data_IF_293132205705
#
_entry.id   IF_293132205705
#
_cell.length_a   1.000
_cell.length_b   1.000
_cell.length_c   1.000
_cell.angle_alpha   90.00
_cell.angle_beta   90.00
_cell.angle_gamma   90.00
#
_symmetry.space_group_name_H-M   'P 1'
#
loop_
_entity.id
_entity.type
_entity.pdbx_description
1 polymer ?
#
# COMPACT_ATOMS: atom_id res chain seq x y z
N UNK A 1 -5.25 -71.17 -46.19
CA UNK A 1 -4.84 -70.09 -44.82
C UNK A 1 -4.90 -68.88 -45.52
N UNK A 2 -5.82 -67.87 -45.21
CA UNK A 2 -6.08 -66.79 -45.62
C UNK A 2 -6.28 -66.39 -43.96
N UNK A 3 -5.82 -64.82 -43.32
CA UNK A 3 -6.42 -64.02 -42.27
C UNK A 3 -5.56 -63.42 -41.92
N UNK A 4 -4.27 -63.33 -41.95
CA UNK A 4 -3.15 -62.76 -40.87
C UNK A 4 -1.93 -61.62 -41.82
N UNK A 5 -2.47 -60.65 -42.97
CA UNK A 5 -1.84 -59.95 -43.56
C UNK A 5 -2.56 -58.76 -43.57
N UNK A 6 -3.58 -57.98 -42.78
CA UNK A 6 -3.55 -57.09 -43.68
C UNK A 6 -4.02 -55.91 -42.09
N UNK A 7 -3.74 -56.13 -41.07
CA UNK A 7 -3.49 -55.73 -39.92
C UNK A 7 -2.56 -54.65 -39.62
N UNK A 8 -1.15 -54.92 -40.19
CA UNK A 8 0.33 -54.27 -40.04
C UNK A 8 0.02 -52.84 -40.57
N UNK A 9 -0.23 -52.76 -42.07
CA UNK A 9 0.01 -51.37 -42.53
C UNK A 9 -1.18 -49.90 -41.83
N UNK A 10 -2.07 -50.99 -41.27
CA UNK A 10 -2.91 -49.86 -40.50
C UNK A 10 -2.57 -49.55 -39.21
N UNK A 11 -1.94 -50.30 -38.24
CA UNK A 11 -1.21 -50.08 -37.13
C UNK A 11 -0.40 -49.08 -37.55
N UNK A 12 0.85 -48.99 -39.13
CA UNK A 12 1.81 -48.29 -39.15
C UNK A 12 0.84 -46.54 -39.69
N UNK A 13 0.49 -46.35 -40.26
CA UNK A 13 -0.68 -45.31 -40.58
C UNK A 13 -1.62 -44.45 -38.88
N UNK A 14 -1.27 -45.03 -37.98
CA UNK A 14 -1.66 -44.64 -36.98
C UNK A 14 -0.86 -43.53 -35.60
N UNK A 15 0.83 -44.20 -36.81
CA UNK A 15 1.94 -43.81 -35.81
C UNK A 15 2.14 -42.13 -36.50
N UNK A 16 1.84 -41.60 -37.56
CA UNK A 16 2.53 -40.81 -37.96
C UNK A 16 1.70 -39.48 -37.96
N UNK A 17 1.04 -39.98 -36.40
CA UNK A 17 0.06 -38.33 -35.44
C UNK A 17 0.75 -37.57 -35.22
N UNK A 18 1.15 -36.44 -35.58
CA UNK A 18 1.59 -35.21 -36.06
C UNK A 18 2.52 -35.09 -34.97
N UNK A 19 3.85 -35.45 -35.54
CA UNK A 19 5.28 -34.47 -35.12
C UNK A 19 5.07 -33.05 -35.44
N UNK A 20 4.56 -32.55 -34.12
CA UNK A 20 4.67 -31.44 -34.04
C UNK A 20 6.19 -31.25 -33.81
N UNK A 21 6.93 -30.22 -34.23
CA UNK A 21 8.32 -30.02 -34.04
C UNK A 21 8.61 -29.37 -32.98
N UNK A 22 8.29 -30.10 -31.70
CA UNK A 22 9.14 -29.62 -30.56
C UNK A 22 10.12 -29.27 -30.32
N UNK A 23 10.75 -27.83 -29.75
CA UNK A 23 12.05 -27.87 -29.76
C UNK A 23 12.66 -28.77 -28.69
N UNK A 24 14.03 -29.64 -29.31
CA UNK A 24 14.86 -29.90 -28.44
C UNK A 24 15.65 -29.11 -27.53
N UNK A 25 15.95 -29.83 -25.99
CA UNK A 25 16.61 -29.27 -25.47
C UNK A 25 17.91 -28.72 -25.99
N UNK A 26 18.76 -29.73 -26.63
CA UNK A 26 19.95 -29.48 -27.38
C UNK A 26 19.79 -28.20 -28.16
N UNK A 27 19.33 -27.81 -28.82
CA UNK A 27 18.36 -26.89 -30.27
C UNK A 27 18.38 -25.38 -28.89
N UNK A 28 17.46 -25.63 -27.94
CA UNK A 28 17.17 -24.60 -26.97
C UNK A 28 18.54 -24.43 -26.25
N UNK A 29 19.52 -25.17 -25.69
CA UNK A 29 20.77 -24.49 -25.68
C UNK A 29 21.47 -23.84 -26.67
N UNK A 30 21.31 -24.19 -28.04
CA UNK A 30 22.59 -23.61 -29.04
C UNK A 30 21.37 -22.49 -28.98
N UNK A 31 20.11 -21.94 -29.08
CA UNK A 31 19.75 -20.40 -29.55
C UNK A 31 20.45 -19.75 -27.72
N UNK A 32 20.23 -20.45 -26.81
CA UNK A 32 20.81 -19.74 -25.78
C UNK A 32 22.84 -19.88 -25.58
N UNK A 33 23.20 -20.29 -26.41
CA UNK A 33 24.70 -20.07 -26.29
C UNK A 33 24.72 -19.11 -27.76
N UNK A 34 23.97 -19.01 -28.80
CA UNK A 34 24.20 -17.95 -29.19
C UNK A 34 23.74 -16.55 -28.66
N UNK A 35 22.68 -16.30 -27.84
CA UNK A 35 21.86 -15.44 -27.50
C UNK A 35 22.71 -14.41 -26.13
N UNK A 36 23.51 -15.50 -25.40
CA UNK A 36 24.99 -15.18 -24.92
C UNK A 36 25.99 -14.78 -25.18
N UNK A 37 26.08 -14.88 -26.79
CA UNK A 37 27.07 -14.18 -27.36
C UNK A 37 27.19 -12.40 -27.61
N UNK A 38 26.12 -12.00 -27.43
CA UNK A 38 26.10 -10.69 -27.52
C UNK A 38 25.36 -10.43 -29.03
N UNK A 39 24.03 -10.85 -29.47
CA UNK A 39 23.94 -10.72 -30.60
C UNK A 39 22.52 -10.46 -30.87
N UNK A 40 22.22 -9.13 -30.73
CA UNK A 40 19.97 -8.91 -30.53
C UNK A 40 19.59 -9.65 -31.67
N UNK A 41 20.28 -9.79 -32.97
CA UNK A 41 18.98 -11.00 -33.51
C UNK A 41 18.74 -12.39 -32.88
N UNK A 42 19.98 -13.09 -32.20
CA UNK A 42 19.93 -14.44 -32.05
C UNK A 42 18.68 -14.48 -30.28
N UNK A 43 19.08 -12.87 -29.73
CA UNK A 43 18.96 -12.75 -28.36
C UNK A 43 17.14 -12.38 -28.78
N UNK A 44 16.48 -11.93 -29.79
CA UNK A 44 15.39 -11.67 -30.34
C UNK A 44 14.85 -12.99 -30.58
N UNK A 45 15.25 -13.48 -31.09
CA UNK A 45 14.97 -15.36 -31.82
C UNK A 45 14.36 -16.10 -30.68
N UNK A 46 15.84 -16.26 -29.83
CA UNK A 46 15.25 -16.62 -28.64
C UNK A 46 14.26 -16.49 -27.65
N UNK A 47 14.17 -15.22 -27.38
CA UNK A 47 13.10 -14.53 -26.63
C UNK A 47 11.38 -14.73 -27.31
N UNK A 48 11.68 -14.38 -29.28
CA UNK A 48 10.42 -15.30 -29.72
C UNK A 48 10.15 -16.71 -29.47
N UNK A 49 11.34 -17.46 -29.08
CA UNK A 49 11.18 -19.48 -28.86
C UNK A 49 10.67 -19.59 -27.72
N UNK A 50 10.92 -18.22 -26.67
CA UNK A 50 10.10 -18.67 -25.03
C UNK A 50 8.90 -17.98 -25.08
N UNK A 51 8.60 -17.27 -26.06
CA UNK A 51 7.08 -16.39 -26.52
C UNK A 51 5.88 -17.71 -27.08
N UNK A 52 6.85 -18.05 -28.17
CA UNK A 52 5.93 -19.32 -28.98
C UNK A 52 5.75 -20.23 -28.89
N UNK A 53 6.86 -21.34 -28.55
CA UNK A 53 7.30 -22.87 -28.50
C UNK A 53 6.16 -23.29 -27.14
N UNK A 54 5.16 -23.80 -27.18
CA UNK A 54 4.66 -24.37 -25.84
C UNK A 54 5.00 -25.57 -24.95
N UNK A 55 5.92 -25.85 -25.56
CA UNK A 55 7.56 -26.92 -24.53
C UNK A 55 7.55 -26.11 -23.67
N UNK A 56 8.24 -25.23 -23.91
CA UNK A 56 8.97 -24.01 -23.24
C UNK A 56 8.96 -22.69 -23.05
N UNK A 57 7.31 -22.52 -23.25
CA UNK A 57 7.17 -21.14 -23.13
C UNK A 57 7.00 -20.95 -21.86
N UNK A 58 8.01 -19.28 -21.74
CA UNK A 58 7.82 -18.67 -20.92
C UNK A 58 8.41 -17.17 -20.88
N UNK A 59 6.95 -16.40 -20.34
CA UNK A 59 6.90 -15.02 -20.68
C UNK A 59 8.34 -14.22 -19.95
N UNK A 60 8.57 -14.72 -18.80
CA UNK A 60 9.71 -13.85 -18.28
C UNK A 60 11.03 -13.84 -18.93
N UNK A 61 11.34 -15.50 -19.39
CA UNK A 61 12.45 -15.52 -20.47
C UNK A 61 12.36 -14.50 -21.52
N UNK A 62 10.99 -14.64 -22.38
CA UNK A 62 10.39 -13.84 -23.20
C UNK A 62 10.91 -12.22 -22.99
N UNK A 63 10.68 -11.66 -22.10
CA UNK A 63 10.47 -10.71 -21.93
C UNK A 63 12.44 -9.96 -21.23
N UNK A 64 13.09 -10.58 -20.28
CA UNK A 64 14.73 -10.35 -20.70
C UNK A 64 14.97 -10.44 -21.90
N UNK A 65 15.33 -11.79 -22.88
CA UNK A 65 15.77 -11.62 -23.76
C UNK A 65 15.38 -10.12 -24.84
N UNK A 66 13.98 -10.34 -24.98
CA UNK A 66 13.57 -9.16 -25.49
C UNK A 66 14.19 -7.80 -24.74
N UNK A 67 14.24 -7.62 -23.87
CA UNK A 67 14.69 -6.55 -23.26
C UNK A 67 16.51 -6.52 -23.46
N UNK A 68 17.37 -7.10 -23.37
CA UNK A 68 18.24 -7.24 -24.21
C UNK A 68 18.51 -7.03 -25.31
N UNK A 69 18.34 -7.39 -26.31
CA UNK A 69 18.11 -6.97 -27.77
C UNK A 69 17.35 -5.80 -28.02
N UNK A 70 16.50 -5.20 -27.10
CA UNK A 70 16.15 -3.95 -27.15
C UNK A 70 16.96 -2.14 -26.42
N UNK A 71 17.96 -2.78 -25.68
CA UNK A 71 18.59 -2.23 -25.26
C UNK A 71 20.10 -1.98 -26.21
N UNK A 72 20.39 -3.02 -27.17
CA UNK A 72 21.10 -3.07 -28.46
C UNK A 72 20.68 -2.30 -29.46
N UNK A 73 18.94 -1.80 -29.48
CA UNK A 73 18.63 -1.45 -30.50
C UNK A 73 17.98 -2.02 -31.38
N UNK A 74 17.67 -3.05 -31.41
CA UNK A 74 16.67 -3.83 -32.45
C UNK A 74 15.45 -3.73 -32.19
N UNK A 75 14.74 -2.90 -32.97
CA UNK A 75 13.61 -2.35 -33.37
C UNK A 75 12.44 -2.68 -33.28
N UNK A 76 12.44 -4.05 -33.81
CA UNK A 76 11.14 -5.31 -33.52
C UNK A 76 11.21 -5.81 -31.62
N UNK A 77 12.62 -5.74 -30.75
CA UNK A 77 12.73 -6.35 -29.62
C UNK A 77 12.06 -4.91 -29.08
N UNK A 78 12.34 -3.42 -29.08
CA UNK A 78 11.77 -2.41 -28.65
C UNK A 78 10.10 -2.57 -28.88
N UNK A 79 9.55 -2.53 -29.83
CA UNK A 79 8.22 -2.87 -30.06
C UNK A 79 8.07 -4.08 -29.10
N UNK A 80 7.93 -5.35 -29.01
CA UNK A 80 7.85 -6.12 -28.10
C UNK A 80 7.94 -6.25 -26.39
N UNK A 81 9.52 -5.12 -26.14
CA UNK A 81 9.22 -4.99 -25.15
C UNK A 81 8.00 -4.50 -24.68
N UNK A 82 7.93 -3.24 -25.04
CA UNK A 82 6.58 -2.34 -25.37
C UNK A 82 5.32 -2.59 -24.73
N UNK A 83 5.22 -3.65 -26.12
CA UNK A 83 3.81 -4.05 -26.27
C UNK A 83 3.62 -5.34 -24.41
N UNK A 84 4.82 -5.93 -24.14
CA UNK A 84 4.96 -6.98 -23.12
C UNK A 84 4.61 -5.79 -21.77
N UNK A 85 5.18 -4.98 -21.74
CA UNK A 85 4.76 -3.75 -20.24
C UNK A 85 3.33 -3.17 -20.31
N UNK A 86 2.80 -2.95 -21.75
CA UNK A 86 1.95 -2.91 -21.63
C UNK A 86 0.93 -3.49 -21.25
N UNK A 87 0.94 -4.89 -21.30
CA UNK A 87 0.05 -6.35 -21.18
C UNK A 87 0.96 -6.72 -19.58
N UNK A 88 1.69 -6.36 -19.26
CA UNK A 88 2.17 -6.99 -17.64
C UNK A 88 2.66 -8.00 -17.92
N UNK A 89 2.90 -8.77 -19.06
CA UNK A 89 3.57 -10.04 -20.07
C UNK A 89 4.84 -10.55 -19.34
N UNK A 90 5.25 -11.47 -18.50
CA UNK A 90 6.71 -11.82 -18.01
C UNK A 90 7.21 -10.55 -17.36
N UNK A 91 6.38 -9.46 -16.98
CA UNK A 91 6.81 -8.35 -16.25
C UNK A 91 5.37 -8.10 -15.59
N UNK A 92 5.83 -6.73 -14.70
CA UNK A 92 4.93 -5.69 -13.97
C UNK A 92 4.20 -5.00 -15.18
N UNK A 93 3.26 -4.19 -14.99
CA UNK A 93 2.31 -3.66 -15.88
C UNK A 93 2.71 -2.13 -16.13
N UNK A 94 3.92 -1.46 -16.70
CA UNK A 94 4.67 -0.17 -16.85
C UNK A 94 4.00 0.85 -17.86
N UNK A 95 3.34 1.13 -18.36
CA UNK A 95 2.77 2.07 -19.04
C UNK A 95 3.30 3.45 -19.55
N UNK A 96 4.09 3.26 -18.66
CA UNK A 96 4.83 4.73 -18.66
C UNK A 96 6.47 4.52 -19.41
N UNK A 97 7.03 2.90 -19.23
CA UNK A 97 8.03 2.06 -19.63
C UNK A 97 7.88 2.16 -21.20
N UNK A 98 6.65 1.33 -20.91
CA UNK A 98 6.38 1.60 -22.08
C UNK A 98 5.69 2.55 -23.62
N UNK A 99 5.25 3.86 -23.06
CA UNK A 99 5.02 4.79 -24.04
C UNK A 99 6.53 5.61 -23.95
N UNK A 100 7.87 5.24 -23.11
CA UNK A 100 9.31 5.50 -23.45
C UNK A 100 9.63 4.70 -25.11
N UNK A 101 9.47 3.61 -25.01
CA UNK A 101 9.68 2.94 -25.48
C UNK A 101 9.25 3.15 -27.24
N UNK A 102 7.66 3.60 -27.45
CA UNK A 102 7.02 3.23 -28.47
C UNK A 102 7.53 5.14 -28.92
N UNK A 103 7.65 6.16 -27.26
CA UNK A 103 8.02 7.38 -28.44
C UNK A 103 9.10 7.49 -29.16
N UNK A 104 10.42 6.78 -28.59
CA UNK A 104 11.62 6.59 -29.08
C UNK A 104 11.49 6.10 -30.69
N UNK A 105 10.73 4.79 -30.60
CA UNK A 105 10.85 4.18 -32.08
C UNK A 105 9.96 5.12 -32.44
N UNK A 106 8.86 5.74 -32.43
CA UNK A 106 7.94 6.59 -33.69
C UNK A 106 8.55 7.79 -33.74
N UNK A 107 10.15 8.58 -33.05
CA UNK A 107 10.88 9.58 -33.86
C UNK A 107 11.62 9.02 -34.39
N UNK A 108 11.69 8.05 -34.33
CA UNK A 108 13.03 7.12 -35.39
C UNK A 108 12.23 6.60 -36.64
N UNK A 109 10.79 6.92 -36.64
CA UNK A 109 10.34 6.99 -37.78
C UNK A 109 9.03 5.98 -37.84
N UNK A 110 9.36 5.05 -37.21
CA UNK A 110 8.24 3.22 -36.96
C UNK A 110 6.78 3.74 -36.63
N UNK A 111 6.08 3.96 -37.49
CA UNK A 111 4.45 4.08 -37.47
C UNK A 111 3.34 3.10 -36.79
N UNK A 112 4.24 2.20 -36.64
CA UNK A 112 3.52 1.38 -35.91
C UNK A 112 3.73 1.49 -33.97
N UNK A 113 5.11 1.87 -33.99
CA UNK A 113 5.15 2.35 -32.31
C UNK A 113 4.91 4.21 -32.71
N UNK A 114 4.28 4.40 -33.46
CA UNK A 114 3.83 6.04 -33.62
C UNK A 114 2.20 5.75 -32.96
N UNK A 115 1.43 4.66 -33.65
CA UNK A 115 -0.03 4.11 -33.68
C UNK A 115 -0.10 3.34 -31.76
N UNK A 116 0.64 2.46 -31.58
CA UNK A 116 0.60 1.93 -30.42
C UNK A 116 0.74 2.95 -29.24
N UNK A 117 1.62 4.12 -29.34
CA UNK A 117 1.25 4.96 -28.56
C UNK A 117 -0.26 5.64 -28.58
N UNK A 118 -0.61 5.79 -29.92
CA UNK A 118 -2.30 6.97 -30.17
C UNK A 118 -2.86 5.62 -29.09
N UNK A 119 -2.94 4.42 -29.36
CA UNK A 119 -4.08 3.64 -28.59
C UNK A 119 -3.76 3.69 -27.48
N UNK A 120 -2.31 3.32 -27.02
CA UNK A 120 -2.25 3.85 -25.36
C UNK A 120 -2.68 5.02 -24.42
N UNK A 121 -2.16 6.20 -25.43
CA UNK A 121 -3.07 7.45 -25.02
C UNK A 121 -4.17 7.62 -24.52
N UNK A 122 -5.53 6.39 -25.58
CA UNK A 122 -6.59 6.50 -25.80
C UNK A 122 -7.17 5.76 -24.79
N UNK A 123 -6.75 4.67 -24.35
CA UNK A 123 -7.06 3.69 -23.56
C UNK A 123 -6.61 4.01 -22.11
N UNK A 124 -5.91 4.82 -21.67
CA UNK A 124 -5.32 5.16 -20.18
C UNK A 124 -5.64 6.55 -20.32
N UNK A 125 -6.34 7.04 -20.64
CA UNK A 125 -6.52 8.57 -20.68
C UNK A 125 -6.55 8.98 -18.87
N UNK A 126 -6.74 8.23 -18.07
CA UNK A 126 -7.06 8.56 -16.80
C UNK A 126 -5.42 8.39 -16.50
N UNK A 127 -4.55 8.11 -16.82
CA UNK A 127 -3.42 7.52 -16.45
C UNK A 127 -2.23 8.14 -16.95
N UNK A 128 -2.14 9.46 -18.32
CA UNK A 128 -1.27 9.91 -18.60
C UNK A 128 -1.80 11.76 -18.25
N UNK A 129 -1.09 12.65 -17.48
CA UNK A 129 -1.70 13.60 -17.65
C UNK A 129 -0.63 14.54 -18.38
N UNK A 130 -1.08 16.14 -18.53
CA UNK A 130 -0.05 16.73 -18.91
C UNK A 130 1.01 16.91 -18.92
N UNK A 131 1.18 16.57 -17.64
CA UNK A 131 2.85 16.67 -17.04
C UNK A 131 3.58 15.49 -17.37
N UNK A 132 2.88 13.93 -17.05
CA UNK A 132 3.37 13.11 -17.58
C UNK A 132 3.92 12.76 -19.22
N UNK A 133 3.02 13.28 -19.82
CA UNK A 133 3.44 13.42 -20.96
C UNK A 133 4.56 13.98 -21.19
N UNK A 134 4.54 15.44 -20.56
CA UNK A 134 5.97 15.95 -20.84
C UNK A 134 6.96 15.60 -20.12
N UNK A 135 7.23 14.50 -19.00
CA UNK A 135 8.35 14.03 -18.40
C UNK A 135 8.84 12.81 -19.34
N UNK A 136 8.05 12.19 -20.62
CA UNK A 136 8.27 11.03 -21.69
C UNK A 136 9.37 12.26 -22.36
N UNK A 137 8.84 13.22 -23.09
CA UNK A 137 9.70 14.10 -24.15
C UNK A 137 10.67 15.11 -23.52
N UNK A 138 10.42 15.36 -22.29
CA UNK A 138 11.94 15.87 -21.54
C UNK A 138 12.93 15.04 -21.47
N UNK A 139 12.47 13.61 -20.77
CA UNK A 139 13.57 12.39 -20.46
C UNK A 139 14.22 12.49 -21.52
N UNK A 140 13.51 12.30 -22.77
CA UNK A 140 14.30 11.58 -23.97
C UNK A 140 14.92 13.07 -24.71
N UNK A 141 14.70 14.11 -24.85
CA UNK A 141 15.35 15.19 -25.27
C UNK A 141 16.49 15.73 -23.97
N UNK A 142 16.66 15.55 -23.11
CA UNK A 142 17.50 15.56 -21.27
C UNK A 142 18.76 15.16 -22.19
N UNK A 143 18.80 14.24 -22.90
CA UNK A 143 20.09 13.17 -23.19
C UNK A 143 20.89 13.71 -24.64
N UNK A 144 20.60 14.91 -25.33
CA UNK A 144 20.83 16.04 -26.34
C UNK A 144 21.10 17.24 -25.61
N UNK A 145 19.99 17.76 -24.90
CA UNK A 145 19.70 19.19 -24.85
C UNK A 145 19.57 19.58 -23.05
N UNK A 146 20.97 20.03 -22.58
CA UNK A 146 20.53 20.02 -20.96
C UNK A 146 19.63 21.08 -20.99
N UNK A 147 18.64 22.26 -21.85
CA UNK A 147 17.59 22.78 -21.25
C UNK A 147 16.59 21.78 -20.72
N UNK A 148 16.63 20.62 -21.56
CA UNK A 148 15.50 19.41 -21.19
C UNK A 148 15.61 18.91 -19.98
N UNK A 149 16.63 18.91 -19.60
CA UNK A 149 17.16 18.19 -18.03
C UNK A 149 16.62 19.27 -17.23
N UNK A 150 16.81 20.65 -17.33
CA UNK A 150 16.39 21.86 -16.63
C UNK A 150 14.61 21.74 -16.84
N UNK A 151 13.88 20.98 -17.54
CA UNK A 151 12.58 20.74 -18.00
C UNK A 151 12.30 19.85 -17.44
N UNK A 152 12.73 18.81 -17.35
CA UNK A 152 12.19 17.78 -16.75
C UNK A 152 12.22 17.42 -15.19
N UNK A 153 13.64 18.06 -14.84
CA UNK A 153 13.14 18.50 -13.19
C UNK A 153 12.25 19.50 -12.55
N UNK A 154 11.82 20.08 -13.22
CA UNK A 154 10.50 21.25 -13.32
C UNK A 154 9.19 20.15 -13.04
N UNK A 155 9.08 19.28 -14.21
CA UNK A 155 7.52 18.44 -14.27
C UNK A 155 7.74 17.55 -13.18
N UNK A 156 9.23 16.78 -12.84
CA UNK A 156 9.36 16.21 -11.63
C UNK A 156 8.44 16.43 -10.43
N UNK A 157 9.39 17.92 -10.41
CA UNK A 157 8.95 18.50 -9.03
C UNK A 157 7.45 19.22 -8.96
N UNK A 158 7.03 19.38 -10.10
CA UNK A 158 5.81 20.01 -10.36
C UNK A 158 4.44 18.63 -9.88
N UNK A 159 4.67 17.53 -10.29
CA UNK A 159 4.01 16.11 -10.15
C UNK A 159 4.01 15.87 -8.84
N UNK A 160 5.22 16.23 -8.18
CA UNK A 160 5.43 15.87 -6.98
C UNK A 160 4.83 16.85 -5.48
N UNK A 161 4.81 17.94 -6.51
CA UNK A 161 3.87 18.89 -5.65
C UNK A 161 1.96 19.40 -5.50
N UNK A 162 2.18 18.42 -6.69
CA UNK A 162 0.41 18.15 -7.12
C UNK A 162 0.03 16.76 -6.67
N UNK A 163 1.01 15.89 -6.30
CA UNK A 163 0.81 14.10 -5.28
C UNK A 163 1.01 14.41 -4.30
N UNK A 164 1.36 15.80 -3.88
CA UNK A 164 1.35 16.60 -1.75
C UNK A 164 0.20 17.03 -1.85
N UNK A 165 -0.53 17.80 -2.90
CA UNK A 165 -1.41 18.76 -2.77
C UNK A 165 -2.92 17.87 -2.41
N UNK A 166 -2.44 16.79 -3.58
CA UNK A 166 -3.88 15.46 -3.34
C UNK A 166 -4.08 15.11 -1.78
N UNK A 167 -2.49 14.91 -1.76
CA UNK A 167 -2.89 13.85 -0.29
C UNK A 167 -3.37 14.88 1.20
N UNK A 168 -2.89 16.51 0.91
CA UNK A 168 -3.20 17.44 1.86
C UNK A 168 -4.90 17.40 1.82
N UNK A 169 -5.44 17.27 0.73
CA UNK A 169 -6.52 17.63 0.25
C UNK A 169 -7.81 16.31 1.10
N UNK A 170 -6.68 14.68 0.61
CA UNK A 170 -7.76 14.09 1.14
C UNK A 170 -7.61 14.21 2.68
N UNK A 171 -6.40 14.55 3.75
CA UNK A 171 -6.59 14.36 4.89
C UNK A 171 -7.47 15.37 5.69
N UNK A 172 -7.64 16.78 4.47
CA UNK A 172 -8.57 17.50 5.30
C UNK A 172 -10.18 17.15 4.97
N UNK A 173 -10.18 16.73 3.47
CA UNK A 173 -11.45 16.10 3.62
C UNK A 173 -12.05 15.09 4.72
N UNK A 174 -11.45 14.11 5.21
CA UNK A 174 -10.97 13.30 6.54
C UNK A 174 -11.60 13.78 7.70
N UNK A 175 -10.76 15.25 7.99
CA UNK A 175 -10.62 15.97 9.04
C UNK A 175 -12.11 16.24 9.25
N UNK A 176 -12.48 17.29 7.88
CA UNK A 176 -14.24 17.88 8.18
C UNK A 176 -14.89 17.14 8.03
N UNK A 177 -14.80 15.74 7.34
CA UNK A 177 -15.84 14.81 7.65
C UNK A 177 -16.25 13.91 9.09
N UNK A 178 -14.66 13.75 9.87
CA UNK A 178 -15.04 13.74 11.23
C UNK A 178 -15.47 14.95 12.14
N UNK A 179 -15.62 16.13 11.72
CA UNK A 179 -16.04 17.21 12.45
C UNK A 179 -17.58 17.32 12.55
N UNK A 180 -18.00 16.49 11.09
CA UNK A 180 -19.31 17.21 10.51
C UNK A 180 -19.99 15.78 11.35
N UNK A 181 -19.63 14.53 11.58
CA UNK A 181 -19.83 13.14 12.24
C UNK A 181 -19.76 13.66 14.05
N UNK A 182 -18.43 14.46 14.38
CA UNK A 182 -18.54 14.73 15.69
C UNK A 182 -19.84 15.79 16.23
N UNK A 183 -20.00 16.47 15.22
CA UNK A 183 -21.27 17.87 15.54
C UNK A 183 -22.37 17.29 15.83
N UNK A 184 -23.07 16.20 14.57
CA UNK A 184 -24.49 15.08 14.82
C UNK A 184 -24.70 14.53 15.66
N UNK A 185 -23.65 14.39 16.43
CA UNK A 185 -23.79 13.74 18.11
C UNK A 185 -24.10 14.51 19.19
N UNK A 186 -23.90 15.68 19.07
CA UNK A 186 -23.90 16.58 20.14
C UNK A 186 -25.22 16.82 20.89
N UNK A 187 -26.14 16.73 19.64
CA UNK A 187 -27.62 17.90 19.78
C UNK A 187 -28.36 16.71 20.07
N UNK A 188 -28.43 15.48 20.11
CA UNK A 188 -29.63 14.69 20.24
C UNK A 188 -29.52 13.87 21.86
N UNK A 189 -29.26 14.37 23.23
CA UNK A 189 -30.00 13.89 24.32
C UNK A 189 -30.32 15.04 25.19
N UNK A 190 -31.09 14.70 25.02
CA UNK A 190 -32.10 15.57 26.51
C UNK A 190 -33.67 15.14 25.80
N UNK A 191 -34.16 14.13 26.81
CA UNK A 191 -35.41 14.07 26.92
C UNK A 191 -35.35 12.54 28.41
N UNK A 192 -35.81 13.02 29.58
CA UNK A 192 -36.23 12.14 30.63
C UNK A 192 -38.08 11.74 31.06
N UNK A 193 -37.98 10.53 30.76
CA UNK A 193 -39.24 9.88 31.60
C UNK A 193 -39.14 8.64 31.90
N UNK A 194 -39.41 8.41 33.66
CA UNK A 194 -39.54 6.94 34.08
C UNK A 194 -40.64 6.08 34.27
N UNK A 195 -40.77 4.60 33.89
CA UNK A 195 -41.50 3.78 33.83
C UNK A 195 -42.74 3.52 34.52
N UNK A 196 -44.06 2.53 34.11
CA UNK A 196 -45.06 2.10 35.04
C UNK A 196 -45.11 0.86 34.49
N UNK A 197 -45.96 -0.09 35.17
CA UNK A 197 -46.05 -1.35 35.53
C UNK A 197 -47.52 -1.74 34.92
N UNK A 198 -47.54 -3.15 34.71
CA UNK A 198 -49.24 -3.91 34.64
C UNK A 198 -49.05 -5.80 34.68
N UNK A 199 -49.74 -6.21 35.14
CA UNK A 199 -49.93 -7.48 35.21
C UNK A 199 -51.32 -7.84 35.13
N UNK A 200 -51.42 -9.24 34.75
CA UNK A 200 -52.88 -10.03 34.82
C UNK A 200 -52.41 -11.21 34.61
N UNK A 201 -53.44 -12.54 35.04
CA UNK A 201 -54.20 -12.83 35.92
C UNK A 201 -53.88 -14.33 35.95
N UNK A 202 -54.89 -15.28 36.84
CA UNK A 202 -55.97 -14.95 37.28
C UNK A 202 -56.44 -16.58 38.25
N UNK A 203 -56.49 -16.06 40.04
CA UNK A 203 -57.50 -17.11 40.37
C UNK A 203 -56.81 -18.49 40.90
N UNK A 204 -57.86 -19.32 41.79
CA UNK A 204 -58.46 -19.94 42.82
C UNK A 204 -58.63 -19.98 44.18
N UNK A 205 -59.17 -19.93 45.26
CA UNK A 205 -59.98 -20.20 46.14
C UNK A 205 -59.30 -21.74 47.01
N UNK A 206 -58.96 -21.24 48.15
CA UNK A 206 -59.74 -21.91 49.43
C UNK A 206 -59.71 -23.20 50.55
N UNK A 207 -59.78 -23.26 51.48
CA UNK A 207 -60.20 -24.13 52.66
C UNK A 207 -59.62 -25.82 52.80
N UNK A 208 -59.55 -26.01 53.88
CA UNK A 208 -59.63 -26.16 55.34
C UNK A 208 -59.05 -26.68 56.41
N UNK A 209 -59.49 -27.67 57.53
CA UNK A 209 -58.23 -28.16 58.51
C UNK A 209 -58.68 -29.44 59.07
N UNK A 210 -58.16 -29.86 59.77
CA UNK A 210 -58.14 -31.37 60.81
C UNK A 210 -57.77 -32.38 60.15
N UNK A 211 -56.60 -33.18 61.05
CA UNK A 211 -56.53 -33.64 62.86
C UNK A 211 -54.96 -34.10 62.96
N UNK A 212 -54.66 -33.84 64.23
CA UNK A 212 -53.02 -34.03 64.93
C UNK A 212 -52.58 -35.55 64.54
N UNK A 213 -52.79 -36.32 64.60
CA UNK A 213 -52.16 -37.90 65.33
C UNK A 213 -51.57 -38.48 64.30
N UNK A 214 -51.63 -37.67 62.94
CA UNK A 214 -50.92 -38.40 61.86
C UNK A 214 -49.07 -37.55 61.52
N UNK A 215 -49.18 -36.84 62.18
CA UNK A 215 -48.23 -35.39 61.56
C UNK A 215 -46.66 -35.95 62.06
N UNK A 216 -46.81 -36.62 63.21
CA UNK A 216 -45.05 -37.08 63.85
C UNK A 216 -44.83 -38.03 63.34
N UNK A 217 -45.23 -39.24 62.15
CA UNK A 217 -44.38 -40.43 61.79
C UNK A 217 -44.31 -39.64 60.60
N UNK A 218 -45.27 -38.93 59.55
CA UNK A 218 -44.45 -37.91 58.34
C UNK A 218 -43.09 -37.27 58.68
N UNK A 219 -43.32 -36.31 60.21
CA UNK A 219 -41.94 -35.58 60.34
C UNK A 219 -40.51 -36.58 60.32
N UNK A 220 -40.26 -37.66 60.49
CA UNK A 220 -39.42 -37.63 60.76
C UNK A 220 -38.45 -38.36 59.00
N UNK A 221 -39.59 -38.96 57.95
CA UNK A 221 -39.35 -38.86 56.56
C UNK A 221 -38.98 -37.94 56.07
N UNK A 222 -39.80 -37.19 56.39
CA UNK A 222 -39.43 -35.81 55.85
C UNK A 222 -38.37 -35.20 56.20
N UNK A 223 -37.82 -34.82 57.43
CA UNK A 223 -36.50 -34.35 58.04
C UNK A 223 -35.23 -35.19 56.74
N UNK A 224 -35.28 -36.36 57.22
CA UNK A 224 -34.14 -36.88 56.46
C UNK A 224 -34.31 -36.71 54.91
N UNK A 225 -35.05 -36.67 54.25
CA UNK A 225 -35.36 -36.43 53.05
C UNK A 225 -34.90 -34.56 52.78
N UNK A 226 -35.27 -33.58 53.39
CA UNK A 226 -34.76 -32.12 53.38
C UNK A 226 -33.03 -32.70 53.94
N UNK A 227 -32.16 -33.80 54.45
CA UNK A 227 -31.25 -33.42 54.83
C UNK A 227 -30.49 -33.96 53.74
N UNK A 228 -31.05 -34.48 52.83
CA UNK A 228 -29.95 -35.70 51.65
C UNK A 228 -30.35 -34.16 50.54
N UNK A 229 -31.38 -33.46 50.43
CA UNK A 229 -31.57 -32.70 49.19
C UNK A 229 -30.81 -31.70 49.45
N UNK A 230 -30.89 -30.82 50.50
CA UNK A 230 -29.80 -29.87 50.96
C UNK A 230 -27.89 -30.06 51.06
N UNK A 231 -27.70 -31.56 50.79
CA UNK A 231 -26.28 -31.92 50.93
C UNK A 231 -26.00 -31.47 49.18
N UNK A 232 -27.06 -32.38 48.64
CA UNK A 232 -26.83 -31.92 46.88
C UNK A 232 -27.10 -31.04 46.68
N UNK A 233 -27.84 -29.43 47.15
CA UNK A 233 -28.17 -28.41 46.64
C UNK A 233 -27.05 -27.88 46.84
N UNK A 234 -26.40 -27.99 47.99
CA UNK A 234 -24.97 -26.75 48.85
C UNK A 234 -23.85 -27.46 48.24
N UNK A 235 -23.32 -28.87 47.13
CA UNK A 235 -22.34 -29.18 46.73
C UNK A 235 -22.76 -28.79 45.42
N UNK A 236 -24.17 -28.61 44.76
CA UNK A 236 -24.03 -27.97 43.45
C UNK A 236 -24.01 -26.08 43.34
N UNK A 237 -24.07 -25.67 44.16
CA UNK A 237 -24.18 -24.27 44.41
C UNK A 237 -22.62 -24.06 44.50
N UNK A 238 -21.66 -24.99 45.32
CA UNK A 238 -19.99 -24.22 45.63
C UNK A 238 -19.52 -24.93 44.40
N UNK A 239 -19.93 -26.00 43.15
CA UNK A 239 -19.22 -26.02 42.11
C UNK A 239 -19.80 -24.72 41.25
N UNK A 240 -21.35 -24.29 41.25
CA UNK A 240 -21.60 -22.73 39.86
C UNK A 240 -20.65 -21.90 40.46
N UNK A 241 -20.15 -21.69 42.21
CA UNK A 241 -19.63 -20.70 42.87
C UNK A 241 -18.25 -20.77 42.09
N UNK A 242 -17.43 -21.53 42.07
CA UNK A 242 -16.12 -21.79 41.21
C UNK A 242 -16.05 -21.45 39.89
N UNK A 243 -16.98 -22.12 39.47
CA UNK A 243 -16.80 -21.61 37.61
C UNK A 243 -17.23 -20.70 37.23
N UNK A 244 -18.22 -19.87 37.90
CA UNK A 244 -18.63 -18.01 37.60
C UNK A 244 -17.13 -17.22 38.06
N UNK A 245 -16.85 -17.78 39.16
CA UNK A 245 -15.20 -17.12 39.54
C UNK A 245 -14.09 -17.66 38.41
N UNK A 246 -13.87 -18.58 38.05
CA UNK A 246 -13.28 -18.95 36.77
C UNK A 246 -13.09 -18.35 35.69
N UNK A 247 -14.56 -18.32 35.32
CA UNK A 247 -14.81 -17.49 33.69
C UNK A 247 -14.56 -16.11 34.13
N UNK A 248 -14.83 -15.36 35.18
CA UNK A 248 -14.66 -13.89 35.50
C UNK A 248 -12.94 -13.16 35.18
N UNK A 249 -12.34 -14.63 36.22
CA UNK A 249 -10.96 -14.50 36.11
C UNK A 249 -9.94 -14.36 34.39
N UNK A 250 -10.99 -15.53 33.93
CA UNK A 250 -10.69 -15.55 32.75
C UNK A 250 -11.00 -14.07 31.61
N UNK A 251 -12.00 -13.87 31.50
CA UNK A 251 -12.55 -12.49 31.22
C UNK A 251 -11.68 -11.44 31.35
N UNK A 252 -10.87 -10.83 33.09
CA UNK A 252 -10.05 -10.37 33.19
C UNK A 252 -8.59 -10.22 32.83
N UNK A 253 -8.68 -11.70 32.59
CA UNK A 253 -6.94 -11.58 31.57
C UNK A 253 -7.05 -11.36 30.55
N UNK A 254 -8.29 -11.90 29.55
CA UNK A 254 -8.17 -10.93 28.35
C UNK A 254 -8.04 -9.65 28.02
N UNK A 255 -9.33 -8.94 29.43
CA UNK A 255 -9.04 -7.32 29.04
C UNK A 255 -7.53 -7.13 29.61
N UNK A 256 -6.87 -7.98 30.34
CA UNK A 256 -5.52 -7.28 30.66
C UNK A 256 -4.46 -7.44 29.03
N UNK A 257 -4.73 -8.89 28.41
CA UNK A 257 -3.95 -8.40 27.28
C UNK A 257 -4.29 -7.89 26.10
N UNK A 258 -6.02 -7.70 26.11
CA UNK A 258 -6.20 -6.54 24.82
C UNK A 258 -5.42 -5.10 25.34
N UNK A 259 -5.31 -4.47 26.95
CA UNK A 259 -5.38 -3.38 27.75
C UNK A 259 -3.77 -3.33 27.45
N UNK A 260 -2.82 -4.44 27.39
CA UNK A 260 -1.53 -4.49 26.94
C UNK A 260 -1.18 -3.83 25.58
N UNK A 261 -1.67 -4.76 24.97
CA UNK A 261 -1.57 -4.95 23.35
C UNK A 261 -1.47 -3.34 22.96
N UNK A 262 -3.44 -2.52 23.53
CA UNK A 262 -3.37 -1.08 23.12
C UNK A 262 -2.06 0.06 24.09
N UNK A 263 -1.97 -0.16 25.29
CA UNK A 263 -0.59 0.12 25.71
C UNK A 263 0.86 0.03 24.82
N UNK A 264 0.95 -0.95 24.07
CA UNK A 264 2.13 -1.48 23.16
C UNK A 264 1.66 -0.38 21.79
N UNK A 265 0.85 -0.11 21.37
CA UNK A 265 0.27 1.03 20.25
C UNK A 265 0.50 2.41 20.33
N UNK A 266 -0.61 2.48 21.93
CA UNK A 266 -0.13 4.06 21.98
C UNK A 266 1.58 4.35 22.14
N UNK A 267 2.20 2.99 22.67
CA UNK A 267 3.40 3.68 23.35
C UNK A 267 4.63 3.66 21.24
N UNK A 268 4.73 3.22 20.65
CA UNK A 268 4.83 2.88 19.32
C UNK A 268 4.58 4.12 18.49
N UNK A 269 3.27 3.95 18.75
CA UNK A 269 3.01 5.74 17.68
C UNK A 269 2.89 6.99 18.73
N UNK A 270 3.45 6.92 19.68
CA UNK A 270 3.90 7.98 20.26
C UNK A 270 5.75 8.21 20.24
N UNK A 271 6.02 7.18 19.80
CA UNK A 271 7.66 7.10 19.43
C UNK A 271 7.84 7.59 17.88
N UNK A 272 6.94 6.96 17.31
CA UNK A 272 6.67 7.38 15.76
C UNK A 272 6.24 8.93 15.56
N UNK A 273 5.52 9.66 15.93
CA UNK A 273 5.09 11.13 16.02
C UNK A 273 6.28 11.57 16.58
N UNK A 274 7.14 11.18 17.70
CA UNK A 274 8.33 11.99 17.93
C UNK A 274 9.34 12.25 17.26
N UNK A 275 9.31 10.99 16.04
CA UNK A 275 10.60 10.74 15.55
C UNK A 275 10.41 11.72 14.41
N UNK A 276 9.31 11.43 13.58
CA UNK A 276 8.72 12.52 12.84
C UNK A 276 8.94 14.26 13.14
N UNK A 277 8.45 14.83 14.39
CA UNK A 277 8.83 16.22 15.19
C UNK A 277 10.08 16.35 15.13
N UNK A 278 11.14 15.32 15.35
CA UNK A 278 12.31 15.47 15.64
C UNK A 278 12.80 15.75 14.03
N UNK A 279 12.39 14.74 13.09
CA UNK A 279 13.11 14.66 11.68
C UNK A 279 12.48 16.06 11.06
N UNK A 280 11.22 16.83 11.39
CA UNK A 280 11.13 17.67 11.15
C UNK A 280 11.60 19.27 11.10
N UNK A 281 11.79 19.15 12.94
CA UNK A 281 12.54 20.07 13.47
C UNK A 281 13.88 20.65 12.84
N UNK A 282 14.66 19.41 12.99
CA UNK A 282 15.61 18.91 12.42
C UNK A 282 15.69 19.63 11.07
N UNK A 283 15.13 18.94 9.81
CA UNK A 283 15.16 19.22 8.49
C UNK A 283 14.84 20.72 8.07
N UNK A 284 13.89 21.81 8.88
CA UNK A 284 13.60 22.86 9.32
C UNK A 284 14.73 23.80 9.03
N UNK A 285 15.89 23.03 10.89
CA UNK A 285 16.88 23.84 10.62
C UNK A 285 18.04 23.78 9.60
N UNK A 286 17.64 22.27 9.25
CA UNK A 286 19.38 22.23 7.78
C UNK A 286 18.82 23.07 6.93
N UNK A 287 17.39 23.62 6.18
CA UNK A 287 17.12 24.67 5.89
C UNK A 287 17.04 26.13 5.61
N UNK A 288 16.73 26.27 7.06
CA UNK A 288 16.98 27.57 7.62
C UNK A 288 18.93 28.23 7.44
N UNK A 289 19.82 26.90 7.80
CA UNK A 289 20.89 27.44 8.04
C UNK A 289 21.60 27.14 6.62
N UNK A 290 20.60 26.53 5.82
CA UNK A 290 21.48 26.29 4.29
C UNK A 290 21.17 28.34 3.50
N UNK A 291 19.95 29.08 3.91
CA UNK A 291 19.47 30.15 3.49
C UNK A 291 20.29 31.15 4.24
N UNK A 292 20.82 30.64 5.40
CA UNK A 292 22.32 31.80 5.44
C UNK A 292 23.34 31.63 5.27
N UNK A 293 24.22 30.41 4.27
CA UNK A 293 25.31 29.73 4.13
C UNK A 293 25.46 29.07 5.69
N UNK A 294 25.13 28.43 6.59
CA UNK A 294 25.85 28.25 7.55
C UNK A 294 25.84 26.56 7.24
N UNK A 295 26.52 25.50 8.32
CA UNK A 295 26.85 24.14 8.63
C UNK A 295 26.13 23.96 10.28
N UNK A 296 25.24 23.07 10.01
CA UNK A 296 24.18 22.73 11.13
C UNK A 296 25.19 22.35 13.04
N UNK A 297 26.18 21.71 12.19
CA UNK A 297 27.70 21.36 13.20
C UNK A 297 28.64 23.28 13.28
N UNK A 298 28.04 24.21 12.66
CA UNK A 298 29.16 25.23 12.99
C UNK A 298 28.45 26.53 13.13
N UNK A 299 26.88 26.63 13.69
CA UNK A 299 25.86 27.50 13.49
C UNK A 299 26.50 28.93 14.15
N UNK A 300 26.67 30.38 13.73
CA UNK A 300 27.86 31.21 14.50
C UNK A 300 26.66 31.57 15.79
N UNK A 301 27.30 32.73 16.49
CA UNK A 301 27.14 33.49 17.48
C UNK A 301 25.34 34.28 16.79
N UNK A 302 24.41 35.30 17.86
CA UNK A 302 23.34 35.31 17.68
C UNK A 302 24.01 36.59 17.24
N UNK A 303 24.95 37.26 17.87
CA UNK A 303 24.92 38.57 16.67
C UNK A 303 25.82 38.83 15.90
N UNK A 304 26.20 37.29 15.09
CA UNK A 304 27.17 36.98 13.54
C UNK A 304 26.15 37.03 12.28
N UNK A 305 24.84 35.97 13.04
CA UNK A 305 23.51 35.65 13.06
C UNK A 305 23.08 37.08 12.31
N UNK A 306 22.61 37.64 13.49
CA UNK A 306 21.75 39.50 13.02
C UNK A 306 22.82 40.20 11.87
N UNK A 307 23.95 40.14 12.09
CA UNK A 307 24.90 40.99 11.00
C UNK A 307 24.34 40.37 9.46
N UNK A 308 24.57 38.97 9.12
CA UNK A 308 24.04 38.39 8.28
C UNK A 308 23.15 38.48 7.59
N UNK A 309 22.23 38.18 8.45
CA UNK A 309 20.38 38.62 7.90
C UNK A 309 20.52 40.03 7.50
N UNK A 310 21.19 41.01 8.04
CA UNK A 310 21.13 42.54 7.44
C UNK A 310 21.89 42.84 6.31
N UNK A 311 23.33 41.36 6.03
CA UNK A 311 23.32 41.61 4.48
C UNK A 311 22.63 40.83 3.68
N UNK A 312 21.71 39.89 4.08
CA UNK A 312 20.80 38.83 2.97
C UNK A 312 19.51 39.89 2.76
N UNK A 313 19.10 40.51 3.76
CA UNK A 313 18.10 41.35 3.69
C UNK A 313 18.55 42.38 2.58
N UNK A 314 19.16 43.27 2.32
CA UNK A 314 19.75 44.27 1.28
C UNK A 314 19.51 43.26 0.05
N UNK A 315 19.41 42.11 -0.30
CA UNK A 315 20.02 41.57 -1.83
C UNK A 315 18.41 40.96 -2.32
N UNK A 316 17.90 40.46 -1.25
CA UNK A 316 16.32 39.59 -1.25
C UNK A 316 15.47 40.78 -0.83
N UNK A 317 15.56 41.88 -0.58
CA UNK A 317 14.49 43.03 -0.54
C UNK A 317 13.87 43.39 -2.16
N UNK A 318 12.54 43.34 -2.36
CA UNK A 318 11.82 43.71 -3.45
C UNK A 318 12.13 45.03 -4.10
N UNK A 319 12.87 45.40 -3.38
CA UNK A 319 13.98 47.04 -4.05
C UNK A 319 15.42 46.29 -4.32
N UNK A 320 15.51 45.98 -4.58
CA UNK A 320 16.93 45.19 -4.74
C UNK A 320 17.25 44.09 -5.28
N UNK A 321 16.50 43.45 -6.17
CA UNK A 321 16.07 42.80 -7.25
C UNK A 321 15.76 41.23 -6.24
N UNK A 322 15.19 41.45 -4.92
CA UNK A 322 14.77 40.16 -4.36
C UNK A 322 13.18 40.23 -4.30
N UNK A 323 12.92 39.34 -3.80
CA UNK A 323 11.34 39.13 -4.29
C UNK A 323 10.37 39.19 -2.54
N UNK A 324 9.55 39.89 -2.55
CA UNK A 324 8.53 38.92 -0.76
C UNK A 324 8.70 37.73 -0.25
N UNK A 325 8.65 36.85 -1.42
CA UNK A 325 8.49 35.59 -1.00
C UNK A 325 9.94 34.72 -0.31
N UNK A 326 11.21 35.82 -0.89
CA UNK A 326 12.31 35.23 -0.61
C UNK A 326 12.62 35.85 0.74
N UNK A 327 12.40 37.29 1.21
CA UNK A 327 11.96 38.02 2.14
C UNK A 327 11.56 36.96 3.20
N UNK A 328 10.30 36.63 2.97
CA UNK A 328 9.44 35.77 3.96
C UNK A 328 10.23 34.11 4.11
N UNK A 329 10.87 34.00 3.58
CA UNK A 329 11.87 32.95 3.81
C UNK A 329 12.76 33.36 4.29
N UNK A 330 13.66 34.40 4.02
CA UNK A 330 14.66 34.68 4.94
C UNK A 330 14.67 34.85 6.66
N UNK A 331 13.13 35.69 6.73
CA UNK A 331 12.67 35.58 8.24
C UNK A 331 12.19 34.76 8.87
N UNK A 332 11.46 33.56 8.04
CA UNK A 332 11.54 32.21 8.27
C UNK A 332 12.54 31.40 8.83
N UNK A 333 13.65 31.44 8.51
CA UNK A 333 14.83 30.84 8.66
C UNK A 333 15.71 31.55 9.59
N UNK A 334 15.46 32.55 10.20
CA UNK A 334 15.85 33.91 10.88
C UNK A 334 15.46 33.19 12.34
N UNK A 335 14.48 33.16 12.32
CA UNK A 335 13.29 32.45 13.41
C UNK A 335 13.86 31.00 14.06
N UNK A 336 14.30 29.98 12.83
CA UNK A 336 14.15 28.89 13.13
C UNK A 336 15.75 28.59 13.76
N UNK A 337 16.73 29.46 13.23
CA UNK A 337 18.25 29.68 13.73
C UNK A 337 17.98 30.08 14.86
N UNK A 338 17.79 31.38 15.20
CA UNK A 338 17.29 31.83 16.90
C UNK A 338 17.05 30.87 17.36
N UNK A 339 15.88 30.24 17.37
CA UNK A 339 14.84 28.96 18.19
C UNK A 339 15.96 28.21 18.77
N UNK A 340 16.94 27.29 18.08
CA UNK A 340 17.44 26.52 18.32
C UNK A 340 19.22 27.26 19.16
N UNK A 341 19.77 28.09 18.43
CA UNK A 341 20.77 28.71 18.80
C UNK A 341 20.81 29.62 20.54
N UNK A 342 19.30 29.44 20.79
CA UNK A 342 19.10 29.89 22.62
C UNK A 342 18.62 28.82 23.62
N UNK A 343 18.80 27.23 22.73
CA UNK A 343 18.59 26.30 23.31
C UNK A 343 20.03 25.37 23.84
N UNK A 344 21.31 26.05 23.75
CA UNK A 344 22.75 25.88 23.67
C UNK A 344 23.27 26.53 24.31
#
# INVERSE_FOLDING_TARGET
MLHKLTLIPLLFCLLSAQSFAEITQQELTQLQEKANQGNSEDEFRLAQTYLNEPSIKNEEEAFYWFSQAAEQGHQQAQLQTADMLVKGQGTQKDINAAALWYTQLAIEGNHQAAFNLGELYEQETESFDALDQAELWYRLASSQLPQAQQAYERVLQAQFNQRRSQQVSSFKALDEQYSEQATTQLTNSSSVTTPQTTQSAFQASQQSKTSQNLIIGLAIVITLLLGVTGFLIAKLRKNNQTKAEDINREQIKLKDIQLKQQKHQIATLYKELKKRQNSKSNHNLQLACAVFGYKISAIPEQKKIKIRYKQLSKIYHPDGQGSDEEMKRLNAALKTILQNVTKT
#
